data_IF_983085214325
#
_entry.id   IF_983085214325
#
_cell.length_a   1.000
_cell.length_b   1.000
_cell.length_c   1.000
_cell.angle_alpha   90.00
_cell.angle_beta   90.00
_cell.angle_gamma   90.00
#
_symmetry.space_group_name_H-M   'P 1'
#
loop_
_entity.id
_entity.type
_entity.pdbx_description
1 polymer ?
#
# COMPACT_ATOMS: atom_id res chain seq x y z
N UNK A 1 -6.41 20.71 20.32
CA UNK A 1 -5.09 19.77 20.15
C UNK A 1 -4.32 20.58 19.65
N UNK A 2 -2.62 20.62 20.22
CA UNK A 2 -2.03 21.08 19.48
C UNK A 2 -1.82 20.56 17.92
N UNK A 3 -1.99 21.20 17.12
CA UNK A 3 -1.69 20.96 15.33
C UNK A 3 -0.51 19.88 15.26
N UNK A 4 0.82 20.30 15.62
CA UNK A 4 1.96 19.98 15.74
C UNK A 4 2.36 18.20 16.52
N UNK A 5 1.24 17.88 17.44
CA UNK A 5 1.28 16.82 17.77
C UNK A 5 0.22 16.14 16.96
N UNK A 6 -0.83 16.17 16.31
CA UNK A 6 -1.47 15.88 15.59
C UNK A 6 -0.98 15.11 14.14
N UNK A 7 0.31 16.40 13.80
CA UNK A 7 1.18 16.14 12.89
C UNK A 7 1.84 14.96 12.97
N UNK A 8 2.47 14.87 14.13
CA UNK A 8 3.86 13.90 14.32
C UNK A 8 2.63 12.64 14.66
N UNK A 9 1.66 12.45 14.83
CA UNK A 9 0.30 11.39 15.38
C UNK A 9 0.46 10.99 13.74
N UNK A 10 -0.25 11.61 12.70
CA UNK A 10 -0.78 11.25 11.18
C UNK A 10 0.61 10.73 10.81
N UNK A 11 1.97 10.83 10.93
CA UNK A 11 2.89 10.71 10.07
C UNK A 11 3.63 9.40 10.43
N UNK A 12 3.22 9.35 12.14
CA UNK A 12 3.47 7.71 12.59
C UNK A 12 2.28 6.77 12.00
N UNK A 13 1.28 7.20 12.13
CA UNK A 13 0.06 6.26 11.39
C UNK A 13 0.62 6.03 9.77
N UNK A 14 0.66 6.84 9.42
CA UNK A 14 1.11 6.77 7.54
C UNK A 14 2.77 6.31 7.94
N UNK A 15 3.41 6.13 8.24
CA UNK A 15 4.84 5.54 8.31
C UNK A 15 4.44 3.75 8.91
N UNK A 16 3.70 3.73 9.88
CA UNK A 16 2.90 2.13 9.82
C UNK A 16 2.75 1.92 8.16
N UNK A 17 1.40 2.58 7.43
CA UNK A 17 1.17 2.23 6.57
C UNK A 17 2.25 1.69 5.37
N UNK A 18 3.18 3.02 5.00
CA UNK A 18 4.31 2.39 4.19
C UNK A 18 5.01 1.60 4.33
N UNK A 19 5.31 1.11 6.00
CA UNK A 19 5.92 -0.11 6.12
C UNK A 19 5.29 -1.48 6.51
N UNK A 20 4.06 -1.34 6.05
CA UNK A 20 2.81 -2.37 5.82
C UNK A 20 3.06 -2.69 4.20
N UNK A 21 2.98 -2.12 3.61
CA UNK A 21 3.21 -2.03 2.36
C UNK A 21 4.23 -2.62 1.92
N UNK A 22 5.37 -2.08 1.97
CA UNK A 22 6.41 -2.42 1.26
C UNK A 22 6.87 -3.86 2.05
N UNK A 23 6.41 -4.28 3.09
CA UNK A 23 6.22 -5.58 3.57
C UNK A 23 5.06 -7.15 2.66
N UNK A 24 4.31 -6.17 2.19
CA UNK A 24 3.66 -7.17 1.73
C UNK A 24 4.57 -7.20 0.24
N UNK A 25 4.33 -6.17 -0.65
CA UNK A 25 5.24 -6.05 -1.63
C UNK A 25 6.61 -7.07 -1.82
N UNK A 26 7.35 -6.66 -0.92
CA UNK A 26 8.62 -7.47 -0.47
C UNK A 26 8.32 -8.96 -0.74
N UNK A 27 7.56 -9.57 0.60
CA UNK A 27 6.98 -11.02 0.08
C UNK A 27 6.19 -11.34 -0.98
N UNK A 28 5.47 -10.58 -1.89
CA UNK A 28 5.46 -11.20 -3.30
C UNK A 28 6.39 -11.14 -4.27
N UNK A 29 7.12 -10.28 -4.14
CA UNK A 29 8.32 -10.52 -4.91
C UNK A 29 9.30 -11.83 -4.86
N UNK A 30 9.52 -11.71 -3.41
CA UNK A 30 10.06 -12.98 -3.00
C UNK A 30 9.75 -14.16 -3.10
N UNK A 31 8.17 -14.44 -3.20
CA UNK A 31 7.49 -15.85 -3.72
C UNK A 31 7.47 -15.95 -5.11
N UNK A 32 7.29 -14.92 -5.91
CA UNK A 32 7.29 -15.08 -7.59
C UNK A 32 8.69 -15.46 -7.66
N UNK A 33 9.72 -15.55 -7.28
CA UNK A 33 11.11 -15.92 -7.65
C UNK A 33 11.07 -17.10 -7.02
N UNK A 34 10.40 -17.48 -5.87
CA UNK A 34 10.67 -18.84 -5.21
C UNK A 34 9.56 -20.38 -6.22
N UNK A 35 8.41 -19.45 -6.83
CA UNK A 35 7.55 -20.29 -7.70
C UNK A 35 6.57 -20.50 -6.78
N UNK A 36 6.40 -20.07 -5.69
CA UNK A 36 5.16 -20.02 -4.84
C UNK A 36 3.95 -19.72 -5.23
N UNK A 37 2.65 -20.48 -5.57
CA UNK A 37 1.40 -20.31 -6.00
C UNK A 37 0.98 -19.61 -5.33
N UNK A 38 1.15 -19.33 -3.84
CA UNK A 38 -0.11 -18.98 -3.17
C UNK A 38 -0.27 -17.09 -3.02
N UNK A 39 -0.40 -16.62 -4.58
CA UNK A 39 -0.44 -15.31 -4.86
C UNK A 39 -1.78 -14.56 -4.82
N UNK A 40 -2.72 -15.42 -5.17
CA UNK A 40 -4.19 -15.79 -4.23
C UNK A 40 -4.34 -14.69 -2.88
N UNK A 41 -3.27 -15.38 -2.04
CA UNK A 41 -3.73 -15.00 -0.45
C UNK A 41 -2.96 -13.62 -0.40
N UNK A 42 -1.62 -13.30 -1.36
CA UNK A 42 -1.37 -12.61 -1.01
C UNK A 42 -1.80 -11.00 -1.69
N UNK A 43 -2.60 -11.23 -2.37
CA UNK A 43 -3.45 -10.18 -2.88
C UNK A 43 -4.42 -10.05 -2.07
N UNK A 44 -5.06 -10.83 -2.12
CA UNK A 44 -6.40 -10.56 -0.69
C UNK A 44 -5.82 -9.82 0.76
N UNK A 45 -4.59 -10.36 1.04
CA UNK A 45 -4.13 -9.33 2.14
C UNK A 45 -3.57 -8.03 1.67
N UNK A 46 -3.27 -7.81 0.46
CA UNK A 46 -3.13 -6.56 0.14
C UNK A 46 -4.54 -5.60 -0.03
N UNK A 47 -5.18 -6.22 -1.06
CA UNK A 47 -6.36 -5.62 -0.98
C UNK A 47 -6.97 -4.75 0.66
N UNK A 48 -6.96 -5.68 1.57
CA UNK A 48 -7.32 -5.32 2.70
C UNK A 48 -6.68 -4.10 3.24
N UNK A 49 -5.12 -4.14 3.10
CA UNK A 49 -3.89 -3.33 3.52
C UNK A 49 -4.46 -2.00 2.87
N UNK A 50 -4.54 -1.88 1.33
CA UNK A 50 -5.64 -0.46 0.39
C UNK A 50 -6.81 -0.14 1.07
N UNK A 51 -7.60 -1.03 1.69
CA UNK A 51 -8.88 -0.80 1.90
C UNK A 51 -8.91 0.10 2.96
N UNK A 52 -8.37 -0.72 3.67
CA UNK A 52 -8.14 0.33 5.29
C UNK A 52 -7.08 1.31 4.87
N UNK A 53 -6.23 1.65 4.28
CA UNK A 53 -5.42 2.88 4.01
C UNK A 53 -6.34 3.94 3.51
N UNK A 54 -7.44 3.92 2.79
CA UNK A 54 -8.10 4.81 2.02
C UNK A 54 -8.88 5.48 2.75
N UNK A 55 -9.33 4.68 3.96
CA UNK A 55 -9.85 5.19 5.02
C UNK A 55 -8.65 5.99 5.71
N UNK A 56 -7.38 5.59 6.31
CA UNK A 56 -6.59 6.54 6.59
C UNK A 56 -6.31 7.74 6.03
N UNK A 57 -6.24 7.81 4.49
CA UNK A 57 -5.92 8.86 4.23
C UNK A 57 -6.62 9.81 3.99
N UNK A 58 -7.88 9.73 3.80
CA UNK A 58 -9.46 10.38 3.98
C UNK A 58 -8.96 11.48 5.12
N UNK A 59 -8.68 10.37 6.31
CA UNK A 59 -8.82 11.57 7.23
C UNK A 59 -7.19 12.31 7.57
N UNK A 60 -6.10 11.88 7.30
CA UNK A 60 -5.19 12.00 7.64
C UNK A 60 -4.75 13.17 6.87
N UNK A 61 -5.10 13.26 5.31
CA UNK A 61 -4.87 14.40 4.14
C UNK A 61 -4.76 15.99 4.56
N UNK A 62 -5.92 16.37 5.55
CA UNK A 62 -5.48 17.25 5.56
C UNK A 62 -4.81 18.18 6.75
N UNK A 63 -4.17 16.88 8.01
CA UNK A 63 -3.24 17.05 8.52
C UNK A 63 -2.04 16.81 7.88
N UNK A 64 -1.42 15.78 7.18
CA UNK A 64 -0.53 15.51 6.73
C UNK A 64 -0.78 15.37 4.94
N UNK A 65 -0.40 16.16 4.44
CA UNK A 65 -0.71 15.94 3.04
C UNK A 65 0.36 15.40 2.18
N UNK A 66 1.20 16.01 2.46
CA UNK A 66 2.92 15.58 1.81
C UNK A 66 2.95 14.21 2.00
N UNK A 67 3.01 13.80 3.20
CA UNK A 67 3.16 12.27 3.13
C UNK A 67 1.75 11.10 3.12
N UNK A 68 0.48 11.57 3.18
CA UNK A 68 -0.18 10.85 2.58
C UNK A 68 -0.50 10.89 1.00
N UNK A 69 0.14 11.48 0.50
CA UNK A 69 0.05 11.49 -0.98
C UNK A 69 1.27 10.69 -1.30
N UNK A 70 2.21 10.55 -0.75
CA UNK A 70 3.89 9.54 -0.69
C UNK A 70 2.95 8.29 -0.39
N UNK A 71 2.36 7.97 0.21
CA UNK A 71 1.77 6.85 0.81
C UNK A 71 0.60 6.40 -0.40
N UNK A 72 -0.01 7.14 -0.79
CA UNK A 72 -0.99 6.68 -2.14
C UNK A 72 -0.33 5.66 -3.19
N UNK A 73 1.01 6.83 -3.55
CA UNK A 73 1.43 6.01 -4.56
C UNK A 73 2.12 4.82 -3.90
N UNK A 74 2.61 5.06 -2.80
CA UNK A 74 2.97 3.42 -2.98
C UNK A 74 1.95 1.94 -2.95
N UNK A 75 0.90 2.86 -2.51
CA UNK A 75 -0.31 1.59 -2.86
C UNK A 75 -0.60 1.53 -4.04
N UNK A 76 -0.68 2.37 -4.74
CA UNK A 76 -0.61 2.40 -6.86
C UNK A 76 0.00 1.38 -6.99
N UNK A 77 1.55 1.63 -6.81
CA UNK A 77 2.82 0.86 -7.56
C UNK A 77 2.62 -0.57 -6.71
N UNK A 78 2.00 -0.41 -5.61
CA UNK A 78 2.51 -2.06 -4.97
C UNK A 78 0.87 -2.75 -5.90
N UNK A 79 -0.24 -2.22 -6.15
CA UNK A 79 -1.13 -2.56 -7.22
C UNK A 79 -1.00 -3.06 -7.89
N UNK A 80 -0.49 -2.02 -8.80
CA UNK A 80 0.31 -2.45 -10.43
C UNK A 80 1.22 -3.91 -10.12
N UNK A 81 2.07 -3.82 -9.24
CA UNK A 81 3.29 -5.02 -9.52
C UNK A 81 1.99 -6.24 -9.46
N UNK A 82 1.15 -6.27 -8.36
CA UNK A 82 -0.44 -7.33 -8.54
C UNK A 82 -0.63 -7.90 -9.29
N UNK A 83 -0.79 -6.71 -10.27
CA UNK A 83 -1.80 -7.07 -11.54
C UNK A 83 -0.71 -7.33 -12.46
N UNK A 84 0.51 -7.05 -12.61
CA UNK A 84 1.63 -6.94 -13.75
C UNK A 84 2.08 -8.99 -13.35
N UNK A 85 2.37 -9.29 -11.87
CA UNK A 85 2.58 -10.76 -11.53
C UNK A 85 1.21 -11.56 -11.71
N UNK A 86 0.08 -10.97 -11.84
CA UNK A 86 -1.14 -12.19 -12.36
C UNK A 86 -1.39 -12.52 -14.10
N UNK A 87 -0.37 -11.89 -14.64
CA UNK A 87 -0.64 -11.84 -15.51
C UNK A 87 -1.81 -11.21 -16.44
N UNK A 88 -2.81 -10.47 -16.06
CA UNK A 88 -3.45 -9.75 -16.44
C UNK A 88 -2.89 -9.27 -17.38
N UNK A 89 -3.02 -9.57 -18.76
CA UNK A 89 -2.20 -9.02 -20.16
C UNK A 89 -3.12 -7.79 -20.01
N UNK A 90 -1.91 -6.72 -20.54
CA UNK A 90 -1.73 -6.11 -21.26
C UNK A 90 -2.75 -6.13 -22.65
N UNK A 91 -3.72 -7.48 -22.84
CA UNK A 91 -4.99 -7.10 -23.84
C UNK A 91 -5.73 -6.04 -23.90
N UNK A 92 -5.10 -5.26 -24.11
CA UNK A 92 -5.50 -3.63 -24.85
C UNK A 92 -5.06 -2.99 -25.78
N UNK A 93 -6.03 -3.35 -27.16
CA UNK A 93 -5.72 -3.10 -28.71
C UNK A 93 -4.73 -3.15 -29.16
#
# INVERSE_FOLDING_TARGET
MNIQNEKVFADKVLGQLEFKIDLVATKLIKRKRSGETSFFENRKEFEVVEGMSRDFMNVLHPISPEKTMYVYDMIQRASQLFDEMEGVGSDCK
#
